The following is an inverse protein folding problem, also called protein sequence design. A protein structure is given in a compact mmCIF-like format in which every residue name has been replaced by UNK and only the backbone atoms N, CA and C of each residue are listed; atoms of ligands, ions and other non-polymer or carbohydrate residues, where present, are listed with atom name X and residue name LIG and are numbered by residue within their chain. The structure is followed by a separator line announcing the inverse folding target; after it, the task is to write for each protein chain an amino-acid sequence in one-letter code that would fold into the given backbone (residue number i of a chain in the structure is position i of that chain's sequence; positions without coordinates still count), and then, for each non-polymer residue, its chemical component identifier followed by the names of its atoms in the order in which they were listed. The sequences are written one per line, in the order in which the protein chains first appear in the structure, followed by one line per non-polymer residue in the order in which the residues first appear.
data_IF_103482376195
#
_entry.id   IF_103482376195
#
_cell.length_a   1.000
_cell.length_b   1.000
_cell.length_c   1.000
_cell.angle_alpha   90.00
_cell.angle_beta   90.00
_cell.angle_gamma   90.00
#
_symmetry.space_group_name_H-M   'P 1'
#
loop_
_entity.id
_entity.type
_entity.pdbx_description
1 polymer ?
#
# COMPACT_ATOMS: atom_id res chain seq x y z
N UNK A 1 -0.19 22.54 9.81
CA UNK A 1 -0.67 22.45 10.13
C UNK A 1 -1.85 20.77 9.40
N UNK A 2 -2.27 19.98 10.24
CA UNK A 2 -2.96 18.83 9.40
C UNK A 2 -3.95 19.40 8.81
N UNK A 3 -4.25 18.70 7.46
CA UNK A 3 -5.58 19.50 6.71
C UNK A 3 -6.69 18.65 7.54
N UNK A 4 -7.70 19.18 7.60
CA UNK A 4 -9.23 18.86 8.17
C UNK A 4 -9.70 17.67 6.75
N UNK A 5 -10.46 17.02 7.16
CA UNK A 5 -11.01 15.83 6.33
C UNK A 5 -12.39 16.98 6.18
N UNK A 6 -12.99 17.11 4.68
CA UNK A 6 -14.30 17.91 4.25
C UNK A 6 -15.02 16.34 4.67
N UNK A 7 -15.18 15.05 5.48
CA UNK A 7 -16.38 14.03 5.63
C UNK A 7 -15.38 13.39 6.52
N UNK A 8 -15.63 12.50 7.18
CA UNK A 8 -15.39 11.69 8.39
C UNK A 8 -16.53 10.61 8.36
N UNK A 9 -16.49 9.11 8.24
CA UNK A 9 -17.94 8.39 8.03
C UNK A 9 -16.90 6.99 8.24
N UNK A 10 -17.87 5.96 9.15
CA UNK A 10 -17.03 4.35 9.11
C UNK A 10 -18.10 3.85 8.35
N UNK A 11 -17.51 2.90 7.47
CA UNK A 11 -18.06 1.71 6.50
C UNK A 11 -17.77 0.38 7.54
N UNK A 12 -18.51 -0.03 8.44
CA UNK A 12 -18.61 -1.22 9.35
C UNK A 12 -17.98 -1.08 9.92
N UNK A 13 -16.27 -1.73 10.10
CA UNK A 13 -15.16 -1.14 10.97
C UNK A 13 -13.70 -0.38 10.36
N UNK A 14 -14.10 0.26 8.95
CA UNK A 14 -13.10 0.74 8.63
C UNK A 14 -13.62 2.36 8.70
N UNK A 15 -13.09 3.10 9.15
CA UNK A 15 -12.52 4.74 9.80
C UNK A 15 -12.32 4.86 8.03
N UNK A 16 -12.57 6.24 7.34
CA UNK A 16 -12.24 6.83 6.21
C UNK A 16 -12.68 8.38 6.45
N UNK A 17 -11.99 8.90 5.41
CA UNK A 17 -11.13 10.64 5.86
C UNK A 17 -11.45 10.75 4.56
N UNK A 18 -11.96 11.48 3.80
CA UNK A 18 -12.11 12.29 2.68
C UNK A 18 -11.84 13.69 2.48
N UNK A 19 -10.76 14.19 1.67
CA UNK A 19 -10.24 15.07 1.77
C UNK A 19 -10.48 16.07 0.84
N UNK A 20 -10.33 17.12 0.21
CA UNK A 20 -10.74 18.24 -0.56
C UNK A 20 -9.91 17.99 -2.24
N UNK A 21 -8.98 17.31 -1.99
CA UNK A 21 -7.14 17.19 -2.97
C UNK A 21 -6.07 15.94 -1.99
N UNK A 22 -5.46 15.41 -3.65
CA UNK A 22 -4.47 14.62 -3.10
C UNK A 22 -3.71 15.23 -2.13
N UNK A 23 -3.03 16.02 -2.11
CA UNK A 23 -1.92 16.64 -1.82
C UNK A 23 -2.84 16.94 0.05
N UNK A 24 -3.98 17.34 0.37
CA UNK A 24 -4.20 17.15 1.37
C UNK A 24 -4.59 15.94 2.76
N UNK A 25 -5.13 14.72 1.44
CA UNK A 25 -4.86 13.28 1.49
C UNK A 25 -3.61 12.70 2.02
N UNK A 26 -2.35 12.98 1.45
CA UNK A 26 -1.32 12.82 1.87
C UNK A 26 -0.86 13.24 2.85
N UNK A 27 -0.90 14.50 3.27
CA UNK A 27 -0.41 15.32 4.40
C UNK A 27 -0.45 14.91 5.53
N UNK A 28 -2.47 14.82 5.18
CA UNK A 28 -3.14 13.96 6.46
C UNK A 28 -2.56 12.40 7.37
N UNK A 29 -2.27 11.47 5.93
CA UNK A 29 -2.03 10.29 6.47
C UNK A 29 -0.15 10.18 6.64
N UNK A 30 0.50 10.83 6.29
CA UNK A 30 1.66 11.68 6.81
C UNK A 30 1.79 11.78 8.28
N UNK A 31 0.41 12.46 8.31
CA UNK A 31 0.68 13.07 9.83
C UNK A 31 0.61 11.70 10.49
N UNK A 32 -0.67 10.74 10.49
CA UNK A 32 -1.21 9.80 10.94
C UNK A 32 0.13 8.82 11.17
N UNK A 33 0.71 8.45 9.93
CA UNK A 33 2.57 7.68 10.00
C UNK A 33 3.03 8.12 10.99
N UNK A 34 3.31 9.46 10.95
CA UNK A 34 4.63 9.92 11.46
C UNK A 34 3.77 9.80 13.43
N UNK A 35 2.61 9.81 13.77
CA UNK A 35 2.39 9.35 15.06
C UNK A 35 2.46 8.46 15.38
N UNK A 36 1.98 6.99 14.62
CA UNK A 36 2.38 5.54 14.57
C UNK A 36 3.69 5.39 14.99
N UNK A 37 4.53 6.16 14.17
CA UNK A 37 5.95 5.38 14.27
C UNK A 37 7.04 6.33 15.60
N UNK A 38 6.36 7.09 15.79
CA UNK A 38 7.37 7.77 16.95
C UNK A 38 6.28 7.06 18.31
N UNK A 39 5.42 6.56 17.66
CA UNK A 39 4.67 5.82 19.06
C UNK A 39 5.40 4.41 19.39
N UNK A 40 5.55 3.98 18.21
CA UNK A 40 6.21 2.26 18.47
C UNK A 40 7.69 2.97 18.89
N UNK A 41 8.42 3.79 18.62
CA UNK A 41 9.67 4.08 18.92
C UNK A 41 9.83 4.56 19.88
N UNK A 42 9.04 4.66 20.85
CA UNK A 42 9.44 5.28 22.19
C UNK A 42 8.28 4.02 22.90
N UNK A 43 7.70 3.07 22.57
CA UNK A 43 7.32 1.92 23.16
C UNK A 43 8.71 0.79 23.33
N UNK A 44 9.41 0.69 22.22
CA UNK A 44 9.99 -0.39 21.61
C UNK A 44 11.11 0.10 21.43
N UNK A 45 11.82 1.15 21.26
CA UNK A 45 13.11 1.05 20.77
C UNK A 45 12.86 1.89 19.34
N UNK A 46 12.54 1.18 18.30
CA UNK A 46 12.34 0.78 17.16
C UNK A 46 10.69 0.96 16.27
N UNK A 47 10.58 1.01 15.42
CA UNK A 47 9.35 0.79 14.44
C UNK A 47 9.87 -0.13 12.95
N UNK A 48 8.96 -0.55 12.94
CA UNK A 48 9.02 -1.46 11.27
C UNK A 48 7.67 -0.84 10.12
N UNK A 49 7.87 -0.56 9.15
CA UNK A 49 7.32 0.16 8.46
C UNK A 49 6.97 -0.84 7.32
N UNK A 50 5.79 -0.92 6.52
CA UNK A 50 5.69 -1.49 4.94
C UNK A 50 4.78 -0.65 4.41
N UNK A 51 5.82 0.29 3.27
CA UNK A 51 4.98 0.76 2.55
C UNK A 51 4.91 0.59 1.20
N UNK A 52 3.91 1.04 0.43
CA UNK A 52 3.35 0.78 -1.18
C UNK A 52 4.53 1.34 -2.11
N UNK A 53 4.39 1.64 -3.19
CA UNK A 53 5.12 1.97 -4.12
C UNK A 53 3.80 2.44 -5.44
N UNK A 54 4.14 3.52 -6.18
CA UNK A 54 2.90 3.81 -6.96
C UNK A 54 2.69 5.53 -7.07
N UNK A 55 1.90 5.86 -8.16
CA UNK A 55 1.44 7.39 -8.07
C UNK A 55 0.81 7.74 -7.07
N UNK A 56 0.03 6.76 -6.71
CA UNK A 56 -1.05 7.07 -5.30
C UNK A 56 -0.52 7.68 -4.17
N UNK A 57 0.85 7.09 -3.80
CA UNK A 57 2.03 7.19 -2.86
C UNK A 57 2.94 8.46 -2.98
N UNK A 58 2.73 9.06 -3.48
CA UNK A 58 3.51 10.36 -4.29
C UNK A 58 3.39 11.38 -3.27
N UNK A 59 2.50 11.80 -2.85
CA UNK A 59 2.07 12.82 -1.53
C UNK A 59 2.04 12.46 -0.64
N UNK A 60 1.64 11.33 -0.39
CA UNK A 60 2.26 10.81 1.27
C UNK A 60 3.52 10.43 1.22
N UNK A 61 4.57 10.11 0.39
CA UNK A 61 5.77 10.02 0.88
C UNK A 61 6.10 11.30 0.73
N UNK A 62 6.27 12.10 0.00
CA UNK A 62 6.57 13.94 -0.27
C UNK A 62 6.58 14.60 1.39
N UNK A 63 5.06 14.05 1.67
CA UNK A 63 5.07 14.65 3.02
C UNK A 63 6.22 14.27 4.10
N UNK A 64 5.69 12.67 4.07
CA UNK A 64 6.30 11.81 4.87
C UNK A 64 7.63 11.71 5.58
N UNK A 65 8.56 12.22 4.42
CA UNK A 65 10.01 12.58 4.29
C UNK A 65 10.95 13.61 4.90
N UNK A 66 9.78 14.77 4.94
CA UNK A 66 9.51 16.19 5.66
C UNK A 66 9.28 15.89 7.05
N UNK A 67 8.72 14.79 7.71
CA UNK A 67 7.83 14.81 9.04
C UNK A 67 8.93 14.59 10.15
N UNK A 68 8.78 15.09 11.44
CA UNK A 68 9.67 14.72 12.56
C UNK A 68 9.82 13.27 12.89
N UNK A 69 10.21 12.01 12.16
CA UNK A 69 10.37 10.68 12.45
C UNK A 69 12.25 10.45 12.69
N UNK A 70 12.50 10.12 13.62
CA UNK A 70 13.85 9.05 14.25
C UNK A 70 13.73 8.06 12.95
N UNK A 71 14.13 8.80 11.81
CA UNK A 71 14.35 7.74 10.55
C UNK A 71 15.75 6.37 11.29
N UNK A 72 16.43 7.17 12.15
CA UNK A 72 17.72 6.06 12.62
C UNK A 72 17.24 4.65 13.41
N UNK A 73 15.60 4.89 13.68
CA UNK A 73 15.10 3.95 14.57
C UNK A 73 13.64 3.43 13.66
N UNK A 74 13.79 3.46 12.54
CA UNK A 74 13.42 2.40 11.63
C UNK A 74 13.57 2.21 10.85
N UNK A 75 12.95 0.31 10.73
CA UNK A 75 12.82 -0.80 9.69
C UNK A 75 12.01 -0.08 8.89
N UNK A 76 12.28 -0.44 7.10
CA UNK A 76 11.32 0.30 6.50
C UNK A 76 11.23 -1.19 5.09
N UNK A 77 10.29 -1.65 5.12
CA UNK A 77 9.93 -2.97 4.14
C UNK A 77 9.13 -2.60 2.67
N UNK A 78 8.59 -3.10 2.00
CA UNK A 78 7.85 -3.04 0.58
C UNK A 78 7.46 -4.27 0.35
N UNK A 79 5.64 -4.04 -0.20
CA UNK A 79 5.21 -5.23 0.01
C UNK A 79 5.33 -6.14 -1.59
N UNK A 80 5.72 -5.52 -2.64
CA UNK A 80 5.68 -6.71 -3.73
C UNK A 80 6.80 -6.14 -4.45
N UNK A 81 7.08 -7.03 -5.66
CA UNK A 81 8.08 -6.45 -6.85
C UNK A 81 8.26 -7.53 -7.60
N UNK A 82 8.41 -7.38 -9.12
CA UNK A 82 8.41 -7.66 -10.16
C UNK A 82 9.58 -8.96 -10.37
N UNK A 83 9.29 -10.29 -10.67
CA UNK A 83 10.50 -11.33 -11.32
C UNK A 83 10.59 -10.89 -12.12
N UNK A 84 12.19 -11.14 -12.33
CA UNK A 84 12.81 -10.46 -14.02
C UNK A 84 13.43 -9.45 -14.35
N UNK A 85 12.56 -8.32 -13.14
CA UNK A 85 12.79 -6.84 -13.29
C UNK A 85 14.28 -6.46 -13.20
N UNK A 86 15.19 -5.93 -14.16
CA UNK A 86 16.21 -5.31 -13.74
C UNK A 86 16.49 -4.19 -12.42
N UNK A 87 16.64 -4.00 -11.45
CA UNK A 87 16.70 -3.63 -10.30
C UNK A 87 16.96 -1.58 -10.43
N UNK A 88 17.95 -1.50 -11.67
CA UNK A 88 17.83 -0.05 -12.29
C UNK A 88 16.33 0.13 -13.31
N UNK A 89 15.56 -0.38 -13.44
CA UNK A 89 14.59 -0.48 -14.64
C UNK A 89 13.77 0.39 -13.75
N UNK A 90 13.25 2.05 -14.37
CA UNK A 90 12.27 2.69 -13.33
C UNK A 90 11.34 2.35 -13.01
N UNK A 91 10.53 1.20 -12.71
CA UNK A 91 9.70 0.50 -13.06
C UNK A 91 9.87 -0.65 -11.79
N UNK A 92 11.26 -0.63 -11.17
CA UNK A 92 11.25 -0.98 -9.90
C UNK A 92 10.78 -0.44 -8.72
N UNK A 93 9.84 -1.56 -7.97
CA UNK A 93 9.65 -0.84 -6.55
C UNK A 93 10.74 -0.36 -5.74
N UNK A 94 11.37 -0.89 -5.18
CA UNK A 94 12.81 -0.93 -4.48
C UNK A 94 13.39 0.63 -4.88
N UNK A 95 13.82 0.92 -6.38
CA UNK A 95 14.07 2.18 -7.10
C UNK A 95 13.29 2.92 -6.76
N UNK A 96 11.81 3.19 -6.55
CA UNK A 96 10.78 3.90 -6.28
C UNK A 96 10.85 4.42 -4.68
N UNK A 97 10.66 3.69 -4.28
CA UNK A 97 10.90 3.85 -2.63
C UNK A 97 12.31 4.09 -2.12
N UNK A 98 13.67 4.17 -2.86
CA UNK A 98 14.84 5.19 -3.14
C UNK A 98 14.53 6.54 -3.36
N UNK A 99 13.75 6.38 -4.48
CA UNK A 99 13.97 7.96 -5.06
C UNK A 99 12.95 9.08 -4.41
N UNK A 100 12.05 8.21 -4.06
CA UNK A 100 10.99 9.28 -3.26
C UNK A 100 10.77 9.61 -1.65
N UNK A 101 11.75 8.67 -1.20
CA UNK A 101 11.70 8.37 0.38
C UNK A 101 13.28 8.27 0.80
N UNK A 102 14.04 7.39 0.27
CA UNK A 102 14.92 6.79 1.31
C UNK A 102 16.10 7.72 0.64
N UNK A 103 16.26 8.23 0.17
CA UNK A 103 17.31 9.39 -0.82
C UNK A 103 17.24 10.55 0.10
N UNK A 104 16.28 10.53 1.02
CA UNK A 104 16.00 12.11 1.42
C UNK A 104 16.51 12.08 3.36
N UNK A 105 16.17 10.43 3.71
CA UNK A 105 15.93 10.22 4.85
C UNK A 105 16.98 9.36 5.21
N UNK A 106 17.25 8.82 6.57
CA UNK A 106 18.62 7.61 6.68
C UNK A 106 17.40 6.61 7.60
N UNK A 107 16.83 5.52 7.43
CA UNK A 107 16.33 4.74 8.06
C UNK A 107 17.19 3.92 8.74
N UNK A 108 17.23 2.94 10.15
CA UNK A 108 17.58 2.02 10.72
C UNK A 108 18.44 0.89 9.85
N UNK A 109 17.17 0.24 8.68
CA UNK A 109 17.54 -0.91 7.37
C UNK A 109 16.00 -0.15 6.60
N UNK A 110 17.09 -0.41 5.32
CA UNK A 110 15.48 -1.06 4.49
C UNK A 110 15.90 -2.29 4.04
N UNK A 111 14.74 -3.19 3.87
CA UNK A 111 14.88 -4.35 3.75
C UNK A 111 14.24 -4.77 2.22
N UNK A 112 14.96 -4.29 0.99
CA UNK A 112 14.03 -4.78 -0.19
C UNK A 112 13.81 -6.11 -0.31
N UNK A 113 13.04 -6.30 -1.38
CA UNK A 113 13.11 -7.70 -1.85
C UNK A 113 14.35 -7.83 -3.27
N UNK A 114 14.88 -8.96 -2.99
CA UNK A 114 15.88 -9.01 -3.53
C UNK A 114 15.62 -9.46 -5.24
N UNK A 115 16.53 -8.57 -6.12
CA UNK A 115 15.86 -8.82 -7.67
C UNK A 115 15.93 -10.61 -7.56
N UNK A 116 14.77 -11.07 -8.35
CA UNK A 116 14.28 -12.52 -8.37
C UNK A 116 14.33 -12.85 -9.60
N UNK A 117 14.45 -14.24 -10.06
CA UNK A 117 14.20 -15.11 -11.04
C UNK A 117 13.37 -16.15 -10.77
N UNK A 118 12.71 -16.69 -11.21
CA UNK A 118 11.41 -17.88 -11.37
C UNK A 118 12.11 -18.95 -10.53
N UNK A 119 13.62 -19.42 -10.89
CA UNK A 119 14.39 -20.59 -10.02
C UNK A 119 14.29 -20.56 -8.47
N UNK A 120 14.65 -18.85 -7.96
CA UNK A 120 14.91 -18.32 -6.83
C UNK A 120 14.19 -17.52 -6.03
N UNK A 121 12.87 -17.39 -6.71
CA UNK A 121 11.71 -16.96 -6.28
C UNK A 121 10.71 -17.46 -4.74
N UNK A 122 10.69 -18.85 -4.58
CA UNK A 122 10.36 -19.48 -3.62
C UNK A 122 11.14 -19.39 -2.89
N UNK A 123 12.40 -19.17 -2.58
CA UNK A 123 13.68 -19.21 -1.41
C UNK A 123 13.25 -17.59 -0.95
N UNK A 124 13.09 -16.86 -1.70
CA UNK A 124 13.41 -15.06 -1.78
C UNK A 124 11.76 -14.98 -0.91
N UNK A 125 10.58 -15.89 -0.93
CA UNK A 125 9.31 -15.34 -0.26
C UNK A 125 9.87 -16.41 0.43
N UNK A 126 9.98 -17.02 0.95
CA UNK A 126 10.38 -18.00 2.54
C UNK A 126 11.03 -17.12 3.54
N UNK A 127 12.28 -16.57 2.73
CA UNK A 127 13.35 -15.65 3.42
C UNK A 127 12.69 -14.23 3.87
N UNK A 128 11.97 -13.71 3.35
CA UNK A 128 11.14 -12.39 3.30
C UNK A 128 9.94 -12.53 4.28
N UNK A 129 9.33 -13.88 4.26
CA UNK A 129 8.34 -14.14 5.36
C UNK A 129 9.09 -14.10 6.86
N UNK A 130 10.01 -14.79 6.88
CA UNK A 130 10.52 -15.09 7.98
C UNK A 130 11.22 -13.74 8.64
N UNK A 131 11.92 -12.97 7.73
CA UNK A 131 12.13 -11.58 8.28
C UNK A 131 11.10 -10.76 8.55
N UNK A 132 9.92 -10.67 7.65
CA UNK A 132 8.47 -9.70 8.22
C UNK A 132 8.34 -10.60 9.71
N UNK A 133 8.35 -11.25 10.19
CA UNK A 133 7.80 -12.23 11.12
C UNK A 133 8.52 -11.50 12.60
N UNK A 134 9.93 -11.33 12.03
CA UNK A 134 10.74 -11.41 13.11
C UNK A 134 11.20 -9.56 13.32
N UNK A 135 9.90 -9.35 12.28
CA UNK A 135 9.75 -7.45 12.29
C UNK A 135 8.68 -7.44 12.17
N UNK A 136 7.57 -7.78 13.14
CA UNK A 136 5.93 -7.34 12.91
C UNK A 136 5.75 -5.73 12.75
N UNK A 137 5.07 -5.45 11.74
CA UNK A 137 4.59 -4.13 11.60
C UNK A 137 4.31 -3.07 12.00
N UNK A 138 4.01 -2.21 12.52
CA UNK A 138 3.66 -0.79 13.32
C UNK A 138 2.62 -0.04 12.34
N UNK A 139 3.25 -0.14 10.98
CA UNK A 139 2.66 0.53 10.17
C UNK A 139 2.54 -0.11 8.53
N UNK A 140 1.22 -0.18 7.65
CA UNK A 140 1.29 -0.80 6.11
C UNK A 140 0.50 0.09 5.70
N UNK A 141 1.26 1.68 4.81
CA UNK A 141 1.28 2.09 4.20
C UNK A 141 0.37 1.34 2.41
N UNK A 142 -0.48 1.73 1.96
CA UNK A 142 -0.97 0.93 0.91
C UNK A 142 -1.56 1.60 0.19
N UNK A 143 -1.86 0.91 -1.05
CA UNK A 143 -3.05 1.46 -2.10
C UNK A 143 -4.04 0.55 -2.26
N UNK A 144 -5.42 0.71 -3.28
CA UNK A 144 -6.29 0.09 -3.49
C UNK A 144 -5.93 0.20 -5.53
N UNK A 145 -6.11 -0.88 -5.69
CA UNK A 145 -5.88 -0.98 -7.40
C UNK A 145 -7.19 -0.40 -7.78
N UNK A 146 -7.24 -0.51 -9.16
CA UNK A 146 -8.67 -0.08 -10.19
C UNK A 146 -9.32 -1.36 -10.18
N UNK A 147 -8.99 -2.74 -9.92
CA UNK A 147 -9.77 -3.92 -10.24
C UNK A 147 -10.09 -3.88 -8.54
N UNK A 148 -9.67 -3.22 -7.49
CA UNK A 148 -9.66 -3.64 -6.24
C UNK A 148 -8.60 -3.87 -5.04
N UNK A 149 -7.67 -4.53 -5.63
CA UNK A 149 -6.28 -5.25 -5.55
C UNK A 149 -5.79 -4.72 -4.69
N UNK A 150 -4.96 -5.51 -3.58
CA UNK A 150 -4.28 -4.94 -2.34
C UNK A 150 -2.50 -5.77 -2.69
N UNK A 151 -1.91 -4.82 -3.28
CA UNK A 151 -0.19 -5.31 -3.99
C UNK A 151 -0.83 -5.98 -4.82
N UNK A 152 0.03 -6.91 -5.15
CA UNK A 152 -0.26 -8.32 -6.34
C UNK A 152 -1.58 -9.21 -6.30
N UNK A 153 -1.98 -8.93 -5.33
CA UNK A 153 -3.23 -9.90 -4.52
C UNK A 153 -4.88 -9.34 -6.00
N UNK A 154 -4.85 -9.50 -6.82
CA UNK A 154 -5.69 -8.96 -7.84
C UNK A 154 -6.85 -10.47 -7.79
N UNK A 155 -7.73 -10.02 -8.09
CA UNK A 155 -9.21 -10.80 -7.73
C UNK A 155 -9.17 -12.41 -8.46
N UNK A 156 -8.11 -12.99 -9.65
CA UNK A 156 -8.02 -14.36 -9.50
C UNK A 156 -7.09 -14.93 -8.70
N UNK A 157 -6.66 -14.39 -7.96
CA UNK A 157 -5.38 -15.07 -6.79
C UNK A 157 -5.74 -14.40 -5.40
N UNK A 158 -6.47 -12.94 -5.18
CA UNK A 158 -6.44 -13.44 -3.74
C UNK A 158 -7.11 -14.37 -3.43
N UNK A 159 -6.93 -14.29 -1.35
CA UNK A 159 -7.41 -15.27 -0.49
C UNK A 159 -6.91 -14.41 0.59
N UNK A 160 -8.52 -14.25 1.22
CA UNK A 160 -8.22 -13.55 2.51
C UNK A 160 -8.05 -14.46 3.44
N UNK A 161 -7.69 -15.91 3.23
CA UNK A 161 -7.42 -17.03 4.37
C UNK A 161 -5.93 -17.86 3.90
N UNK A 162 -5.20 -16.91 3.22
CA UNK A 162 -3.86 -17.04 2.59
C UNK A 162 -3.24 -17.54 3.50
N UNK A 163 -2.23 -18.89 4.07
CA UNK A 163 -1.33 -19.41 4.89
C UNK A 163 0.03 -18.58 4.52
N UNK A 164 0.41 -18.32 3.42
CA UNK A 164 1.56 -17.90 3.72
C UNK A 164 1.86 -16.37 3.75
N UNK A 165 2.38 -15.84 4.19
CA UNK A 165 3.03 -14.47 4.39
C UNK A 165 3.26 -13.83 2.86
N UNK A 166 4.66 -14.39 2.05
CA UNK A 166 4.75 -14.16 1.06
C UNK A 166 4.51 -14.87 -0.29
N UNK A 167 4.54 -14.71 -1.51
CA UNK A 167 3.63 -15.82 -2.70
C UNK A 167 4.14 -15.40 -3.95
N UNK A 168 4.37 -16.12 -4.50
CA UNK A 168 5.06 -15.77 -6.22
C UNK A 168 3.54 -15.70 -7.05
N UNK A 169 3.30 -14.38 -7.79
CA UNK A 169 1.65 -14.48 -8.27
C UNK A 169 1.93 -14.46 -9.53
N UNK A 170 1.40 -14.82 -10.71
CA UNK A 170 0.97 -14.49 -12.29
C UNK A 170 0.15 -12.96 -11.96
N UNK A 171 1.04 -11.94 -12.82
CA UNK A 171 -0.01 -10.87 -12.83
C UNK A 171 -1.09 -10.86 -14.07
N UNK A 172 -2.29 -10.53 -13.77
CA UNK A 172 -3.52 -10.61 -14.70
C UNK A 172 -3.11 -9.38 -15.19
N UNK A 173 -3.74 -9.67 -16.51
CA UNK A 173 -3.40 -8.59 -17.75
C UNK A 173 -4.26 -7.26 -17.49
N UNK A 174 -5.30 -7.36 -16.28
CA UNK A 174 -5.69 -6.12 -15.91
C UNK A 174 -4.62 -4.89 -15.51
N UNK A 175 -3.97 -5.74 -14.51
CA UNK A 175 -3.02 -5.12 -13.49
C UNK A 175 -1.61 -4.70 -14.58
N UNK A 176 -1.48 -5.82 -15.77
CA UNK A 176 -0.36 -5.27 -16.11
C UNK A 176 -1.05 -3.92 -17.08
N UNK A 177 -1.80 -3.95 -18.05
CA UNK A 177 -2.67 -2.92 -18.58
C UNK A 177 -2.31 -1.65 -17.39
N UNK A 178 -2.85 -1.78 -16.49
CA UNK A 178 -2.98 -0.63 -15.29
C UNK A 178 -1.09 -0.03 -15.40
N UNK A 179 -0.14 -0.64 -15.09
CA UNK A 179 1.31 -0.42 -15.15
C UNK A 179 1.72 0.45 -16.37
N UNK A 180 1.09 -0.05 -17.84
CA UNK A 180 1.30 0.53 -18.85
C UNK A 180 0.83 1.79 -18.74
N UNK A 181 -0.82 1.97 -18.68
CA UNK A 181 -1.29 3.07 -18.43
C UNK A 181 -0.98 4.21 -17.43
N UNK A 182 -0.01 3.61 -16.35
CA UNK A 182 0.48 4.49 -15.43
C UNK A 182 2.14 5.36 -15.89
N UNK A 183 2.58 4.27 -17.38
CA UNK A 183 3.91 5.06 -18.03
C UNK A 183 5.04 4.24 -17.21
N UNK A 184 4.64 3.09 -16.32
CA UNK A 184 5.96 2.60 -15.76
C UNK A 184 6.44 1.62 -17.23
N UNK A 185 5.53 1.17 -17.79
CA UNK A 185 6.16 0.20 -19.40
C UNK A 185 5.54 0.80 -20.37
N UNK A 186 6.43 0.61 -21.50
CA UNK A 186 6.15 1.32 -23.26
C UNK A 186 5.09 0.36 -23.55
N UNK A 187 4.84 -0.85 -23.38
CA UNK A 187 3.56 -2.07 -23.89
C UNK A 187 3.92 -2.76 -22.48
N UNK A 188 2.62 -3.85 -22.94
CA UNK A 188 2.24 -4.55 -22.18
C UNK A 188 3.09 -6.05 -22.25
N UNK A 189 3.94 -5.92 -23.59
CA UNK A 189 5.13 -7.25 -23.34
C UNK A 189 5.92 -6.84 -22.43
N UNK A 190 6.14 -5.77 -22.68
CA UNK A 190 7.65 -5.11 -21.73
C UNK A 190 7.34 -5.84 -19.75
N UNK A 191 5.79 -5.75 -19.79
CA UNK A 191 5.54 -5.88 -17.94
C UNK A 191 5.63 -7.20 -18.09
N UNK A 192 6.60 -7.34 -16.72
CA UNK A 192 7.11 -8.57 -16.18
C UNK A 192 5.48 -10.01 -15.67
N UNK A 193 5.30 -10.86 -16.52
CA UNK A 193 4.70 -11.82 -15.97
C UNK A 193 4.30 -12.37 -14.45
N UNK A 194 5.03 -12.26 -13.65
CA UNK A 194 5.21 -12.71 -12.72
C UNK A 194 5.61 -11.85 -11.44
N UNK A 195 5.19 -11.73 -10.16
CA UNK A 195 6.04 -10.89 -9.34
C UNK A 195 6.02 -11.84 -8.02
N UNK A 196 6.36 -11.09 -6.81
CA UNK A 196 6.52 -11.79 -5.64
C UNK A 196 5.90 -10.38 -4.91
N UNK A 197 4.89 -11.36 -4.00
CA UNK A 197 3.84 -10.00 -3.25
C UNK A 197 3.36 -10.68 -1.52
N UNK A 198 3.42 -9.79 -0.61
CA UNK A 198 2.75 -10.22 0.43
C UNK A 198 1.13 -10.31 0.51
N UNK A 199 0.86 -11.23 1.00
CA UNK A 199 -0.77 -12.11 0.95
C UNK A 199 -1.29 -10.74 1.86
N UNK A 200 -2.59 -10.90 1.39
CA UNK A 200 -3.64 -9.94 2.17
C UNK A 200 -3.79 -10.27 3.88
N UNK A 201 -3.83 -11.42 3.87
CA UNK A 201 -3.58 -11.86 5.86
C UNK A 201 -2.02 -10.87 6.46
N UNK A 202 -1.21 -11.39 5.37
CA UNK A 202 0.39 -10.39 5.84
C UNK A 202 0.86 -8.43 5.84
N UNK A 203 0.02 -8.26 4.78
CA UNK A 203 -0.34 -6.88 5.20
C UNK A 203 -1.31 -6.10 6.09
N UNK A 204 -2.15 -7.28 6.52
CA UNK A 204 -3.50 -7.01 7.45
C UNK A 204 -2.93 -7.39 9.22
N UNK A 205 -1.69 -8.08 8.69
CA UNK A 205 -0.81 -8.08 10.31
C UNK A 205 -0.10 -6.85 10.77
N UNK A 206 -0.04 -6.03 10.38
CA UNK A 206 0.03 -4.42 10.96
C UNK A 206 -0.55 -3.67 12.15
N UNK A 207 -0.22 -3.36 12.74
CA UNK A 207 -0.99 -2.55 13.92
C UNK A 207 -1.88 -1.59 13.53
N UNK A 208 -1.29 -0.74 12.60
CA UNK A 208 -2.33 0.28 11.87
C UNK A 208 -1.79 0.12 10.30
N UNK A 209 -3.15 -0.30 9.46
CA UNK A 209 -3.01 -0.04 8.25
C UNK A 209 -3.81 1.36 7.83
N UNK A 210 -3.05 1.94 6.98
CA UNK A 210 -3.14 3.12 5.93
C UNK A 210 -3.78 2.74 4.49
N UNK A 211 -4.86 3.23 4.46
CA UNK A 211 -4.96 2.84 2.98
C UNK A 211 -5.39 4.11 1.90
N UNK A 212 -4.45 4.34 0.94
CA UNK A 212 -4.27 5.93 0.71
C UNK A 212 -5.30 5.46 -1.01
N UNK A 213 -6.11 6.24 -1.40
CA UNK A 213 -6.93 5.93 -2.51
C UNK A 213 -6.99 7.28 -2.90
N UNK A 214 -6.31 8.31 -4.00
CA UNK A 214 -6.38 8.86 -4.47
C UNK A 214 -6.89 8.97 -6.12
N UNK A 215 -7.60 10.35 -6.43
CA UNK A 215 -7.39 10.41 -8.14
C UNK A 215 -9.13 9.44 -8.61
N UNK A 216 -9.94 10.34 -9.51
CA UNK A 216 -11.30 9.79 -10.03
C UNK A 216 -11.17 8.27 -10.87
N UNK A 217 -10.08 7.71 -11.32
CA UNK A 217 -9.61 6.67 -12.00
C UNK A 217 -10.05 5.36 -10.89
N UNK A 218 -9.81 5.38 -9.76
CA UNK A 218 -10.20 4.52 -8.27
C UNK A 218 -11.68 4.76 -8.20
N UNK A 219 -12.45 5.38 -7.88
CA UNK A 219 -13.60 5.89 -7.90
C UNK A 219 -14.51 4.59 -7.85
N UNK A 220 -14.20 3.78 -8.91
CA UNK A 220 -15.46 2.88 -8.95
C UNK A 220 -14.92 1.15 -8.21
N UNK A 221 -13.15 1.26 -7.77
CA UNK A 221 -13.12 0.53 -6.79
C UNK A 221 -13.17 0.69 -5.39
N UNK A 222 -13.14 1.84 -5.24
CA UNK A 222 -13.79 2.65 -3.99
C UNK A 222 -15.13 2.61 -3.47
N UNK A 223 -16.14 2.40 -4.50
CA UNK A 223 -17.38 2.14 -4.42
C UNK A 223 -17.85 0.63 -4.50
N UNK A 224 -17.23 0.04 -4.89
CA UNK A 224 -17.20 -1.58 -4.96
C UNK A 224 -16.80 -2.03 -2.83
N UNK A 225 -15.65 -1.08 -3.17
CA UNK A 225 -14.99 -1.77 -1.43
C UNK A 225 -15.78 -1.32 -0.26
N UNK A 226 -16.40 -0.42 -0.38
CA UNK A 226 -17.14 0.46 0.57
C UNK A 226 -18.44 -0.17 1.08
N UNK A 227 -19.31 0.10 -0.44
CA UNK A 227 -20.62 -0.58 -1.02
C UNK A 227 -21.16 -2.29 -1.30
N UNK A 228 -20.05 -2.79 -2.06
CA UNK A 228 -20.65 -4.22 -2.06
C UNK A 228 -20.31 -5.29 -1.45
N UNK A 229 -20.27 -6.52 -1.95
CA UNK A 229 -19.92 -7.42 -1.12
C UNK A 229 -18.59 -7.56 -0.30
N UNK A 230 -18.39 -8.00 0.70
CA UNK A 230 -16.83 -8.59 1.03
C UNK A 230 -16.47 -9.74 0.55
N UNK A 231 -15.12 -9.31 -0.71
CA UNK A 231 -15.26 -10.80 -1.46
C UNK A 231 -13.69 -10.38 -1.94
N UNK A 232 -13.44 -11.54 -2.39
CA UNK A 232 -11.96 -11.79 -3.39
C UNK A 232 -12.45 -11.23 -4.45
N UNK A 233 -13.44 -11.10 -4.98
CA UNK A 233 -13.45 -10.17 -6.23
C UNK A 233 -13.39 -8.78 -6.28
N UNK A 234 -13.55 -8.15 -5.27
CA UNK A 234 -12.66 -6.57 -4.81
C UNK A 234 -11.92 -7.04 -3.28
N UNK A 235 -10.91 -7.07 -3.66
CA UNK A 235 -10.10 -7.89 -2.10
C UNK A 235 -9.81 -6.46 -1.17
N UNK A 236 -9.74 -5.28 -1.66
CA UNK A 236 -9.98 -4.20 -0.62
C UNK A 236 -11.37 -3.95 -0.03
N UNK A 237 -12.11 -5.16 -0.20
CA UNK A 237 -13.49 -5.18 0.24
C UNK A 237 -13.30 -5.12 2.24
N UNK A 238 -12.05 -6.35 2.14
CA UNK A 238 -11.56 -6.73 3.61
C UNK A 238 -11.26 -5.97 4.15
N UNK A 239 -11.26 -4.47 4.17
CA UNK A 239 -10.74 -3.83 4.81
C UNK A 239 -11.97 -3.40 5.40
N UNK A 240 -12.89 -3.12 5.13
CA UNK A 240 -14.34 -3.14 6.10
C UNK A 240 -14.44 -3.93 7.45
N UNK A 241 -13.74 -4.92 7.53
CA UNK A 241 -13.59 -6.18 8.88
C UNK A 241 -12.37 -5.85 9.22
N UNK A 242 -11.20 -4.86 9.35
CA UNK A 242 -10.13 -4.53 9.56
C UNK A 242 -10.09 -3.25 10.50
N UNK A 243 -10.54 -3.38 12.19
CA UNK A 243 -10.83 -2.19 12.70
C UNK A 243 -9.75 -1.08 12.82
N UNK A 244 -8.43 -1.79 12.79
CA UNK A 244 -7.25 -0.55 12.67
C UNK A 244 -6.86 -0.18 11.35
N UNK A 245 -7.64 -0.74 10.28
CA UNK A 245 -7.38 0.35 9.11
C UNK A 245 -7.83 1.83 8.95
N UNK A 246 -7.91 2.64 8.13
CA UNK A 246 -7.64 3.98 8.05
C UNK A 246 -7.67 3.88 6.40
N UNK A 247 -8.55 4.19 5.58
CA UNK A 247 -8.93 4.56 4.32
C UNK A 247 -9.16 6.32 4.46
N UNK A 248 -7.98 6.67 3.34
CA UNK A 248 -7.93 8.37 2.95
C UNK A 248 -8.34 8.28 1.61
N UNK A 249 -9.36 8.93 1.26
CA UNK A 249 -9.62 9.32 -0.14
C UNK A 249 -9.64 11.17 -0.46
N UNK A 250 -9.02 11.39 -1.36
CA UNK A 250 -9.06 12.65 -1.74
C UNK A 250 -11.27 12.67 -2.65
N UNK A 251 -11.69 14.13 -2.53
CA UNK A 251 -12.97 14.60 -4.10
C UNK A 251 -13.26 13.33 -4.96
N UNK A 252 -12.22 13.15 -5.61
CA UNK A 252 -11.83 12.79 -6.84
C UNK A 252 -12.94 10.78 -6.95
N UNK A 253 -11.69 10.63 -5.84
CA UNK A 253 -11.65 9.00 -5.57
C UNK A 253 -13.07 8.60 -4.80
N UNK A 254 -13.22 9.57 -4.21
CA UNK A 254 -14.98 9.64 -3.35
C UNK A 254 -16.38 10.03 -4.24
N UNK A 255 -16.08 10.35 -4.98
CA UNK A 255 -17.26 10.76 -6.16
C UNK A 255 -18.71 9.90 -6.13
N UNK A 256 -18.17 8.64 -6.24
CA UNK A 256 -19.30 7.77 -6.33
C UNK A 256 -20.12 7.31 -4.83
N UNK A 257 -18.95 7.77 -3.78
CA UNK A 257 -19.83 7.42 -2.30
C UNK A 257 -20.09 8.74 -1.73
N UNK A 258 -19.68 10.03 -1.81
CA UNK A 258 -20.36 11.42 -1.47
C UNK A 258 -21.64 11.34 -1.45
N UNK A 259 -22.02 10.96 -2.79
CA UNK A 259 -23.76 11.47 -2.69
C UNK A 259 -24.93 10.35 -2.17
N UNK A 260 -24.02 9.24 -1.48
CA UNK A 260 -24.45 8.17 -0.31
C UNK A 260 -24.10 8.27 1.06
N UNK A 261 -23.54 9.40 1.69
CA UNK A 261 -23.25 9.47 2.82
C UNK A 261 -24.13 10.77 3.33
N UNK A 262 -25.09 10.37 4.13
CA UNK A 262 -26.10 11.63 4.48
C UNK A 262 -25.06 12.68 5.53
N UNK A 263 -25.57 13.83 5.58
CA UNK A 263 -25.20 15.32 6.17
C UNK A 263 -25.51 14.47 7.45
N UNK A 264 -24.88 14.49 8.59
CA UNK A 264 -25.39 14.03 9.61
C UNK A 264 -25.22 15.66 10.78
#
# INVERSE_FOLDING_TARGET
MTPDPIREVKFEDLQTSIFKTNEELGAAAAAEATQILQRAVREKGEANAILATGNSQLTFLNALRTMPVDWSKVNIFHMDEYIGLDPAHPASFPLFLKRQLLDYIKPKAFHPLPPSTLQNAEKICHDYAELLRTHPADLCALGIGENGHLAFNDPPYADFRNPLWVKIVKLDDASRRQQVGEGHFKNIDEVPTHAITLTIPALLTARHVLALVPERRKADAVYRSLIGSITEDCPASILRKTPHAHLYLDADSATRILPLIRDN
#
